data_IF_093346298460
#
_entry.id   IF_093346298460
#
_cell.length_a   1.000
_cell.length_b   1.000
_cell.length_c   1.000
_cell.angle_alpha   90.00
_cell.angle_beta   90.00
_cell.angle_gamma   90.00
#
_symmetry.space_group_name_H-M   'P 1'
#
loop_
_entity.id
_entity.type
_entity.pdbx_description
1 polymer ?
#
# COMPACT_ATOMS: atom_id res chain seq x y z
N UNK A 1 -8.97 9.99 10.06
CA UNK A 1 -9.36 9.98 11.52
C UNK A 1 -7.86 9.27 12.24
N UNK A 2 -7.70 9.45 13.60
CA UNK A 2 -6.44 8.68 14.54
C UNK A 2 -7.01 7.44 15.31
N UNK A 3 -7.00 6.49 15.35
CA UNK A 3 -7.14 5.47 16.81
C UNK A 3 -5.72 4.87 17.54
N UNK A 4 -5.61 5.39 18.68
CA UNK A 4 -4.73 5.12 19.93
C UNK A 4 -5.13 4.00 19.89
N UNK A 5 -3.96 2.89 20.22
CA UNK A 5 -4.20 1.57 20.94
C UNK A 5 -3.35 0.81 21.80
N UNK A 6 -3.92 1.34 23.15
CA UNK A 6 -3.17 1.02 24.45
C UNK A 6 -1.72 1.63 24.63
N UNK A 7 -1.59 3.23 24.39
CA UNK A 7 -0.37 4.17 24.09
C UNK A 7 0.76 3.47 23.36
N UNK A 8 0.88 2.20 22.44
CA UNK A 8 1.88 1.53 21.85
C UNK A 8 1.93 1.88 20.54
N UNK A 9 0.76 1.95 19.59
CA UNK A 9 0.81 1.99 18.44
C UNK A 9 -0.87 3.52 18.00
N UNK A 10 -0.47 3.90 16.92
CA UNK A 10 -1.48 4.79 16.74
C UNK A 10 -1.69 4.14 15.12
N UNK A 11 -2.92 4.55 14.72
CA UNK A 11 -3.78 4.10 13.29
C UNK A 11 -4.39 5.15 12.92
N UNK A 12 -4.02 5.67 12.15
CA UNK A 12 -4.39 6.93 11.25
C UNK A 12 -5.01 6.44 9.43
N UNK A 13 -6.22 6.43 9.58
CA UNK A 13 -6.92 6.57 8.23
C UNK A 13 -6.72 7.65 7.06
N UNK A 14 -5.83 7.09 6.13
CA UNK A 14 -5.56 7.73 4.71
C UNK A 14 -6.79 7.84 3.39
N UNK A 15 -6.33 8.18 2.48
CA UNK A 15 -7.22 8.84 1.49
C UNK A 15 -6.72 6.72 0.54
N UNK A 16 -7.75 6.39 -0.27
CA UNK A 16 -7.33 5.41 -1.42
C UNK A 16 -7.79 5.92 -2.49
N UNK A 17 -7.91 5.41 -3.17
CA UNK A 17 -8.48 6.24 -5.04
C UNK A 17 -8.86 4.91 -5.33
N UNK A 18 -10.11 4.48 -5.41
CA UNK A 18 -10.71 3.16 -5.58
C UNK A 18 -12.16 3.69 -5.21
N UNK A 19 -13.06 2.23 -5.69
CA UNK A 19 -14.17 2.21 -5.51
C UNK A 19 -14.51 1.36 -4.64
N UNK A 20 -15.55 1.13 -3.88
CA UNK A 20 -15.81 0.01 -2.66
C UNK A 20 -17.45 -0.71 -2.74
N UNK A 21 -17.64 -1.72 -2.93
CA UNK A 21 -18.76 -2.53 -3.35
C UNK A 21 -18.37 -3.63 -2.70
N UNK A 22 -19.94 -4.38 -2.08
CA UNK A 22 -20.07 -5.72 -1.73
C UNK A 22 -21.03 -6.38 -2.36
N UNK A 23 -21.52 -7.37 -2.51
CA UNK A 23 -22.72 -7.90 -2.62
C UNK A 23 -22.97 -8.52 -1.18
N UNK A 24 -24.58 -8.61 -1.04
CA UNK A 24 -24.72 -8.99 0.45
C UNK A 24 -25.61 -10.38 0.50
N UNK A 25 -25.75 -10.83 -0.83
CA UNK A 25 -25.91 -12.35 -0.89
C UNK A 25 -26.22 -12.52 -2.33
N UNK A 26 -25.79 -13.87 -2.90
CA UNK A 26 -25.54 -14.53 -4.13
C UNK A 26 -26.24 -14.10 -4.81
N UNK A 27 -25.99 -13.77 -6.13
CA UNK A 27 -26.63 -12.79 -7.56
C UNK A 27 -27.62 -11.18 -6.40
N UNK A 28 -26.98 -11.14 -5.66
CA UNK A 28 -27.89 -9.96 -5.07
C UNK A 28 -26.99 -8.24 -5.50
N UNK A 29 -27.57 -7.55 -5.75
CA UNK A 29 -26.95 -5.85 -6.03
C UNK A 29 -26.02 -5.84 -5.85
N UNK A 30 -24.71 -4.96 -5.92
CA UNK A 30 -23.94 -4.18 -5.37
C UNK A 30 -23.91 -3.17 -4.84
N UNK A 31 -23.78 -2.91 -3.22
CA UNK A 31 -23.66 -2.38 -2.01
C UNK A 31 -22.96 -1.86 -2.02
N UNK A 32 -22.79 -0.06 -1.86
CA UNK A 32 -21.56 0.71 -1.64
C UNK A 32 -21.08 0.24 -0.14
N UNK A 33 -19.69 0.25 0.11
CA UNK A 33 -19.15 -0.33 1.21
C UNK A 33 -18.20 0.91 2.11
N UNK A 34 -18.90 2.19 1.90
CA UNK A 34 -17.90 3.12 2.05
C UNK A 34 -16.85 3.36 1.42
N UNK A 35 -16.30 4.73 1.93
CA UNK A 35 -14.56 5.26 1.32
C UNK A 35 -13.77 3.97 1.33
N UNK A 36 -12.60 3.24 0.43
CA UNK A 36 -11.69 2.95 0.03
C UNK A 36 -10.76 3.68 1.22
N UNK A 37 -9.85 2.89 1.78
CA UNK A 37 -8.74 3.55 2.93
C UNK A 37 -7.44 2.96 2.76
N UNK A 38 -6.18 3.67 2.99
CA UNK A 38 -5.19 3.19 3.24
C UNK A 38 -5.10 3.21 4.82
N UNK A 39 -3.75 2.86 5.32
CA UNK A 39 -3.52 2.81 7.00
C UNK A 39 -2.24 3.46 7.23
N UNK A 40 -1.87 4.20 7.92
CA UNK A 40 -0.95 4.87 8.85
C UNK A 40 -0.79 3.68 10.10
N UNK A 41 0.24 2.82 10.26
CA UNK A 41 0.72 2.19 11.82
C UNK A 41 1.73 2.47 12.17
N UNK A 42 1.27 3.44 13.40
CA UNK A 42 2.54 4.27 14.12
C UNK A 42 3.05 3.16 14.96
N UNK A 43 4.41 2.52 15.02
CA UNK A 43 4.66 1.69 16.68
C UNK A 43 5.58 2.26 17.40
N UNK A 44 5.28 2.51 18.57
CA UNK A 44 6.07 2.88 19.67
C UNK A 44 7.51 2.42 19.87
N UNK A 45 8.25 3.26 19.15
CA UNK A 45 9.82 2.73 19.30
C UNK A 45 10.11 1.99 17.80
N UNK A 46 9.09 2.11 17.35
CA UNK A 46 9.20 0.62 16.02
C UNK A 46 9.09 1.62 14.44
N UNK A 47 8.89 1.22 13.69
CA UNK A 47 8.68 1.42 12.13
C UNK A 47 7.05 2.06 12.34
N UNK A 48 7.19 2.86 11.28
CA UNK A 48 5.74 3.16 10.90
C UNK A 48 5.39 2.74 9.52
N UNK A 49 4.51 1.66 9.50
CA UNK A 49 4.18 1.22 8.38
C UNK A 49 2.81 1.85 7.49
N UNK A 50 3.00 1.85 5.93
CA UNK A 50 2.02 2.46 5.53
C UNK A 50 1.21 1.07 4.27
N UNK A 51 0.18 0.77 5.04
CA UNK A 51 -0.59 0.24 4.00
C UNK A 51 -1.82 0.65 3.32
N UNK A 52 -1.37 0.83 1.78
CA UNK A 52 -1.86 1.67 0.81
C UNK A 52 -3.19 1.46 0.70
N UNK A 53 -3.62 -0.10 0.58
CA UNK A 53 -5.11 -0.33 0.57
C UNK A 53 -5.17 -0.60 -1.32
N UNK A 54 -6.08 -0.80 -1.48
CA UNK A 54 -6.21 -1.03 -2.85
C UNK A 54 -6.37 0.38 -3.35
N UNK A 55 -6.06 0.86 -4.31
CA UNK A 55 -5.41 2.60 -4.51
C UNK A 55 -4.96 2.16 -5.86
N UNK A 56 -5.23 3.37 -7.22
CA UNK A 56 -4.33 3.99 -7.96
C UNK A 56 -3.43 5.31 -7.06
N UNK A 57 -2.29 5.46 -8.05
CA UNK A 57 -1.37 6.48 -7.67
C UNK A 57 -2.39 7.74 -7.61
N UNK A 58 -1.50 8.40 -6.47
CA UNK A 58 -2.57 9.71 -6.64
C UNK A 58 -1.12 10.88 -5.64
N UNK A 59 -1.13 12.12 -5.89
CA UNK A 59 -0.68 13.01 -5.85
C UNK A 59 -0.38 13.58 -4.14
N UNK A 60 -1.16 13.47 -3.02
CA UNK A 60 -1.50 13.29 -2.21
C UNK A 60 -0.83 12.31 -1.59
N UNK A 61 -0.29 11.38 -2.01
CA UNK A 61 0.55 9.98 -1.50
C UNK A 61 2.11 10.90 -0.62
N UNK A 62 1.99 11.90 -1.57
CA UNK A 62 3.36 12.60 -1.19
C UNK A 62 3.38 13.67 0.13
N UNK A 63 1.95 14.05 0.48
CA UNK A 63 1.32 14.40 1.73
C UNK A 63 1.09 13.38 2.80
N UNK A 64 0.88 12.13 2.71
CA UNK A 64 0.99 11.30 3.76
C UNK A 64 2.71 11.17 3.60
N UNK A 65 3.45 11.05 2.97
CA UNK A 65 4.68 11.02 3.25
C UNK A 65 5.75 12.21 4.01
N UNK A 66 4.74 13.72 4.04
CA UNK A 66 5.88 15.03 4.48
C UNK A 66 5.14 14.31 5.71
N UNK A 67 3.89 13.98 5.84
CA UNK A 67 3.24 13.88 7.60
C UNK A 67 3.86 12.56 8.27
N UNK A 68 3.97 11.77 7.87
CA UNK A 68 3.89 10.05 8.64
C UNK A 68 5.36 9.75 8.44
N UNK A 69 6.02 9.86 7.33
CA UNK A 69 7.23 9.56 7.42
C UNK A 69 7.48 7.82 7.57
N UNK A 70 6.61 7.26 6.67
CA UNK A 70 6.13 5.76 6.48
C UNK A 70 8.01 4.95 6.60
N UNK A 71 8.31 4.37 6.96
CA UNK A 71 9.63 3.19 6.91
C UNK A 71 9.48 2.25 6.13
N UNK A 72 8.17 1.80 6.42
CA UNK A 72 7.62 0.35 5.00
C UNK A 72 6.60 0.82 4.49
N UNK A 73 6.38 0.65 3.14
CA UNK A 73 5.37 1.11 1.99
C UNK A 73 4.94 -0.73 2.09
N UNK A 74 3.34 -1.32 1.81
CA UNK A 74 3.26 -1.83 1.55
C UNK A 74 2.07 -1.59 0.64
N UNK A 75 2.68 -1.82 -0.93
CA UNK A 75 2.13 -1.53 -2.27
C UNK A 75 1.47 -2.50 -2.88
N UNK A 76 0.48 -1.93 -3.40
CA UNK A 76 -0.45 -3.30 -4.22
C UNK A 76 0.58 -2.62 -5.72
N UNK A 77 0.82 -3.88 -6.40
CA UNK A 77 1.52 -4.14 -7.73
C UNK A 77 0.86 -4.33 -8.91
N UNK A 78 -0.70 -5.11 -9.04
CA UNK A 78 -1.58 -5.64 -9.28
C UNK A 78 -1.59 -5.16 -11.05
N UNK A 79 -1.68 -3.93 -10.80
CA UNK A 79 -2.21 -3.57 -11.91
C UNK A 79 -3.09 -3.20 -12.72
N UNK A 80 -4.18 -3.75 -12.38
CA UNK A 80 -5.98 -4.25 -12.81
C UNK A 80 -6.86 -3.44 -12.15
N UNK A 81 -6.32 -3.58 -10.92
CA UNK A 81 -7.43 -2.90 -10.05
C UNK A 81 -7.00 -1.90 -8.95
N UNK A 82 -5.39 -1.54 -9.11
CA UNK A 82 -4.91 -1.08 -7.70
C UNK A 82 -3.13 -0.73 -9.04
N UNK A 83 -2.68 0.23 -8.39
CA UNK A 83 -1.13 0.82 -9.06
C UNK A 83 -0.86 -0.68 -9.34
N UNK A 84 -0.23 -0.57 -10.96
CA UNK A 84 1.05 -1.20 -11.50
C UNK A 84 2.48 -1.19 -10.96
N UNK A 85 3.30 -1.78 -11.13
CA UNK A 85 4.52 -1.91 -10.50
C UNK A 85 5.20 -0.27 -10.20
N UNK A 86 5.16 0.23 -11.79
CA UNK A 86 5.61 1.79 -11.94
C UNK A 86 4.69 2.84 -11.16
N UNK A 87 3.85 2.55 -10.55
CA UNK A 87 2.89 3.29 -9.77
C UNK A 87 3.04 3.47 -8.54
N UNK A 88 3.13 1.95 -8.17
CA UNK A 88 4.05 1.20 -6.72
C UNK A 88 5.28 2.26 -6.67
N UNK A 89 6.49 2.23 -8.25
CA UNK A 89 7.60 3.06 -7.68
C UNK A 89 7.15 4.48 -7.76
N UNK A 90 6.48 5.34 -8.02
CA UNK A 90 5.76 6.29 -7.72
C UNK A 90 5.47 6.98 -6.45
N UNK A 91 4.76 5.95 -5.86
CA UNK A 91 4.31 5.57 -4.41
C UNK A 91 5.13 5.82 -3.33
N UNK A 92 6.53 5.11 -4.00
CA UNK A 92 7.29 4.89 -2.74
C UNK A 92 8.72 5.98 -2.98
N UNK A 93 8.64 6.80 -4.01
CA UNK A 93 9.22 8.29 -3.59
C UNK A 93 8.74 9.26 -3.28
N UNK A 94 7.59 9.24 -3.37
CA UNK A 94 6.51 10.56 -2.51
C UNK A 94 6.46 10.00 -1.34
N UNK A 95 6.21 8.82 -0.92
CA UNK A 95 6.35 8.63 0.40
C UNK A 95 7.44 8.45 1.08
N UNK A 96 8.53 8.59 0.63
CA UNK A 96 10.42 8.69 1.08
C UNK A 96 10.25 7.75 1.53
N UNK A 97 9.72 6.07 1.36
CA UNK A 97 9.20 5.26 2.01
C UNK A 97 11.19 4.40 2.00
N UNK A 98 11.66 3.70 2.72
CA UNK A 98 13.07 2.80 3.05
C UNK A 98 12.56 1.71 2.38
N UNK A 99 11.77 0.89 2.72
CA UNK A 99 11.49 -0.87 2.39
C UNK A 99 10.09 -0.50 1.63
N UNK A 100 10.22 -1.49 0.36
CA UNK A 100 8.67 -1.65 -0.33
C UNK A 100 8.67 -2.61 -0.45
N UNK A 101 7.40 -2.90 0.37
CA UNK A 101 6.82 -4.25 0.18
C UNK A 101 5.84 -4.72 -0.72
N UNK A 102 6.26 -5.22 -2.26
CA UNK A 102 5.18 -5.79 -2.95
C UNK A 102 3.99 -6.81 -2.36
N UNK A 103 2.46 -5.73 -2.53
CA UNK A 103 1.48 -6.89 -2.39
C UNK A 103 0.35 -7.01 -3.30
N UNK A 104 -1.01 -8.08 -3.13
CA UNK A 104 -1.79 -7.45 -4.74
C UNK A 104 -1.51 -7.80 -6.03
N UNK A 105 -0.98 -8.97 -6.15
CA UNK A 105 -0.08 -9.00 -7.44
C UNK A 105 -0.01 -10.70 -7.64
N UNK A 106 -0.04 -11.74 -8.59
CA UNK A 106 -0.06 -12.92 -8.75
C UNK A 106 -0.83 -13.68 -8.71
N UNK A 107 -2.11 -13.15 -7.66
CA UNK A 107 -3.11 -14.05 -7.22
C UNK A 107 -4.32 -14.09 -8.19
N UNK A 108 -4.46 -14.05 -9.39
CA UNK A 108 -5.76 -13.71 -9.96
C UNK A 108 -4.70 -13.38 -11.56
N UNK A 109 -5.25 -14.19 -12.58
CA UNK A 109 -4.85 -13.77 -14.00
C UNK A 109 -4.82 -12.56 -14.24
N UNK A 110 -5.80 -11.79 -13.91
CA UNK A 110 -5.96 -10.22 -14.30
C UNK A 110 -4.41 -9.00 -13.40
N UNK A 111 -4.27 -9.81 -12.27
CA UNK A 111 -2.64 -9.38 -11.49
C UNK A 111 -1.64 -9.53 -12.06
N UNK A 112 -1.41 -8.71 -12.99
CA UNK A 112 -0.18 -9.44 -13.73
C UNK A 112 0.97 -8.81 -14.08
N UNK A 113 1.38 -7.54 -12.38
CA UNK A 113 2.11 -6.95 -12.05
C UNK A 113 3.13 -7.57 -11.50
N UNK A 114 4.78 -7.65 -11.25
CA UNK A 114 5.60 -8.82 -11.08
C UNK A 114 6.49 -7.52 -10.23
N UNK A 115 7.02 -8.37 -9.21
CA UNK A 115 8.22 -7.96 -8.25
C UNK A 115 9.44 -7.50 -9.25
N UNK A 116 9.28 -7.91 -10.10
CA UNK A 116 10.95 -8.05 -11.09
C UNK A 116 10.57 -6.40 -11.82
N UNK A 117 9.15 -6.12 -12.03
CA UNK A 117 8.89 -4.78 -12.62
C UNK A 117 9.07 -3.70 -11.71
N UNK A 118 8.97 -4.11 -10.20
CA UNK A 118 9.01 -3.20 -9.36
C UNK A 118 10.52 -2.88 -8.94
N UNK A 119 11.32 -4.02 -8.72
CA UNK A 119 12.28 -3.16 -8.72
C UNK A 119 13.09 -3.05 -9.55
N UNK A 120 12.91 -2.99 -11.25
CA UNK A 120 13.50 -2.04 -12.05
C UNK A 120 13.19 -0.90 -11.85
N UNK A 121 11.52 -0.37 -11.92
CA UNK A 121 10.69 1.03 -11.60
C UNK A 121 11.51 1.58 -9.95
N UNK A 122 11.52 0.62 -9.34
CA UNK A 122 12.34 1.36 -8.04
C UNK A 122 13.44 1.94 -8.40
N UNK A 123 14.42 1.27 -8.95
CA UNK A 123 15.88 1.82 -9.45
C UNK A 123 15.76 2.84 -9.99
N UNK A 124 14.78 2.83 -10.79
CA UNK A 124 14.29 4.42 -11.88
C UNK A 124 14.21 5.44 -11.35
N UNK A 125 12.76 5.23 -10.66
CA UNK A 125 12.02 6.86 -9.93
C UNK A 125 12.03 6.83 -8.33
N UNK A 126 12.78 5.68 -7.60
CA UNK A 126 12.92 5.93 -6.02
C UNK A 126 13.81 4.88 -5.32
N UNK A 127 15.20 5.18 -5.70
CA UNK A 127 16.53 4.71 -5.71
C UNK A 127 16.42 4.29 -3.82
N UNK A 128 15.79 5.39 -3.20
CA UNK A 128 15.95 5.12 -1.92
C UNK A 128 15.11 3.71 -1.33
N UNK A 129 14.23 3.41 -2.21
CA UNK A 129 13.31 2.41 -1.91
C UNK A 129 13.97 0.75 -1.71
N UNK A 130 14.06 0.76 -1.53
CA UNK A 130 14.53 -0.99 -1.60
C UNK A 130 13.30 -2.27 -1.14
N UNK A 131 12.96 -2.48 -1.78
CA UNK A 131 12.23 -3.59 -2.43
C UNK A 131 12.49 -4.74 -1.71
N UNK A 132 11.60 -5.02 -0.60
CA UNK A 132 11.59 -6.20 0.21
C UNK A 132 10.58 -7.64 0.20
N UNK A 133 10.80 -8.37 -1.07
CA UNK A 133 9.86 -9.48 -1.90
C UNK A 133 9.82 -10.43 -0.41
N UNK A 134 8.42 -10.63 -0.01
CA UNK A 134 8.30 -11.52 0.64
C UNK A 134 7.61 -13.19 -0.11
N UNK A 135 7.76 -14.19 0.31
CA UNK A 135 6.95 -15.44 0.00
C UNK A 135 6.04 -15.58 0.74
N UNK A 136 4.52 -16.63 0.04
CA UNK A 136 3.87 -16.74 0.48
C UNK A 136 4.10 -17.72 2.22
N UNK A 137 3.89 -17.13 3.18
CA UNK A 137 3.91 -17.59 4.87
C UNK A 137 5.04 -17.14 5.19
N UNK A 138 6.01 -16.24 4.31
CA UNK A 138 7.02 -15.30 5.34
C UNK A 138 6.80 -14.31 5.95
N UNK A 139 7.43 -14.00 7.18
CA UNK A 139 7.48 -13.43 8.26
C UNK A 139 8.60 -12.65 8.40
N UNK A 140 8.86 -11.18 8.21
CA UNK A 140 9.80 -10.37 8.27
C UNK A 140 9.87 -9.39 9.01
N UNK A 141 11.03 -9.21 10.17
CA UNK A 141 11.28 -8.10 11.11
C UNK A 141 12.23 -6.94 10.32
N UNK A 142 11.18 -5.69 10.29
CA UNK A 142 12.02 -4.12 10.60
C UNK A 142 12.95 -3.87 11.07
#
# INVERSE_FOLDING_TARGET
GVLQLNDEVTVALVPAVHSSSFQAAENGPLLYAGAPLGFIVQIKGGPTLYHTGDTAYFAEMKHIGDRFHPDVLLACIGGHFTMDPADAALAARDTGAKSVVPMHYGTFPVLTGTPEELAKALKKSAPRGKMVQLKIGETRTF
#
